data_IF_453068889923
#
_entry.id   IF_453068889923
#
_cell.length_a   1.000
_cell.length_b   1.000
_cell.length_c   1.000
_cell.angle_alpha   90.00
_cell.angle_beta   90.00
_cell.angle_gamma   90.00
#
_symmetry.space_group_name_H-M   'P 1'
#
loop_
_entity.id
_entity.type
_entity.pdbx_description
1 polymer ?
#
# COMPACT_ATOMS: atom_id res chain seq x y z
N UNK A 1 1.08 -9.44 -20.19
CA UNK A 1 0.67 -8.22 -19.47
C UNK A 1 1.03 -7.15 -18.95
N UNK A 2 0.89 -6.04 -18.70
CA UNK A 2 2.18 -4.90 -18.16
C UNK A 2 1.49 -4.34 -16.57
N UNK A 3 2.25 -4.82 -16.15
CA UNK A 3 2.17 -3.93 -15.01
C UNK A 3 2.10 -2.58 -14.58
N UNK A 4 1.28 -1.98 -14.07
CA UNK A 4 1.64 -0.35 -13.25
C UNK A 4 1.46 -0.18 -12.19
N UNK A 5 1.98 0.61 -11.73
CA UNK A 5 1.90 0.90 -10.49
C UNK A 5 1.83 2.54 -10.21
N UNK A 6 1.27 3.24 -9.12
CA UNK A 6 0.52 4.13 -8.92
C UNK A 6 1.59 4.46 -7.49
N UNK A 7 1.53 6.09 -7.50
CA UNK A 7 2.19 6.47 -6.16
C UNK A 7 1.71 8.29 -5.91
N UNK A 8 1.44 8.47 -4.53
CA UNK A 8 1.25 9.82 -4.11
C UNK A 8 2.18 10.40 -3.85
N UNK A 9 2.23 11.48 -5.23
CA UNK A 9 3.51 12.34 -4.61
C UNK A 9 3.77 12.89 -3.65
N UNK A 10 3.07 13.60 -2.78
CA UNK A 10 3.43 14.21 -1.84
C UNK A 10 3.95 13.01 -0.49
N UNK A 11 3.67 11.44 -0.30
CA UNK A 11 4.52 10.41 -0.04
C UNK A 11 5.51 10.43 -0.54
N UNK A 12 5.92 10.62 -1.64
CA UNK A 12 7.16 10.03 -2.32
C UNK A 12 7.96 11.37 -2.06
N UNK A 13 7.82 12.45 -1.95
CA UNK A 13 8.59 13.44 -0.95
C UNK A 13 9.18 13.02 0.18
N UNK A 14 8.63 12.55 0.90
CA UNK A 14 8.50 12.00 2.43
C UNK A 14 9.23 10.54 2.45
N UNK A 15 9.08 9.87 1.46
CA UNK A 15 9.41 8.45 2.12
C UNK A 15 10.16 7.83 0.42
N UNK A 16 10.12 8.72 -0.58
CA UNK A 16 11.09 8.69 -1.74
C UNK A 16 10.27 7.75 -3.04
N UNK A 17 10.13 7.99 -4.00
CA UNK A 17 9.36 7.26 -5.03
C UNK A 17 8.47 5.74 -4.61
N UNK A 18 10.19 4.80 -4.56
CA UNK A 18 10.24 3.49 -4.02
C UNK A 18 8.93 3.25 -3.56
N UNK A 19 9.58 4.28 -2.04
CA UNK A 19 8.35 4.11 -0.98
C UNK A 19 7.11 4.14 -1.02
N UNK A 20 6.87 5.02 -1.61
CA UNK A 20 5.54 5.85 -2.29
C UNK A 20 4.81 4.50 -2.78
N UNK A 21 5.40 4.01 -4.07
CA UNK A 21 4.55 2.58 -4.74
C UNK A 21 4.09 1.42 -3.91
N UNK A 22 5.57 1.29 -2.92
CA UNK A 22 4.52 0.26 -2.08
C UNK A 22 3.72 0.17 -1.19
N UNK A 23 3.98 1.78 -0.56
CA UNK A 23 2.45 1.82 0.54
C UNK A 23 1.11 2.00 -0.35
N UNK A 24 1.04 2.82 -1.52
CA UNK A 24 0.19 3.02 -2.44
C UNK A 24 -0.29 1.53 -2.30
N UNK A 25 0.59 0.42 -3.12
CA UNK A 25 0.14 -0.55 -3.22
C UNK A 25 -0.64 -1.85 -1.86
N UNK A 26 0.31 -1.60 -0.90
CA UNK A 26 0.07 -2.04 0.79
C UNK A 26 -1.22 -1.45 0.95
N UNK A 27 -1.76 -0.27 0.87
CA UNK A 27 -3.07 0.54 1.01
C UNK A 27 -4.19 -0.10 0.26
N UNK A 28 -3.68 -0.39 -0.98
CA UNK A 28 -5.25 -0.21 -1.81
C UNK A 28 -5.45 -2.19 -2.09
N UNK A 29 -4.54 -3.06 -1.46
CA UNK A 29 -4.59 -4.31 -0.78
C UNK A 29 -5.74 -4.41 0.38
N UNK A 30 -5.00 -3.93 1.49
CA UNK A 30 -5.46 -3.76 2.51
C UNK A 30 -7.18 -3.12 2.34
N UNK A 31 -7.42 -2.11 1.77
CA UNK A 31 -8.83 -1.86 1.29
C UNK A 31 -9.44 -2.85 0.66
N UNK A 32 -9.26 -3.59 0.10
CA UNK A 32 -9.88 -4.72 -1.08
C UNK A 32 -10.04 -5.66 0.26
N UNK A 33 -9.01 -6.01 0.89
CA UNK A 33 -9.35 -7.47 2.26
C UNK A 33 -10.49 -6.69 3.08
N UNK A 34 -10.13 -5.50 3.54
CA UNK A 34 -11.54 -4.74 4.39
C UNK A 34 -12.67 -4.78 3.72
N UNK A 35 -12.82 -4.78 2.36
CA UNK A 35 -14.37 -4.86 1.89
C UNK A 35 -14.57 -5.80 1.64
N UNK A 36 -13.73 -7.35 1.56
CA UNK A 36 -14.12 -8.69 1.27
C UNK A 36 -14.15 -8.95 2.85
N UNK A 37 -13.62 -8.35 3.51
CA UNK A 37 -13.57 -9.22 5.28
C UNK A 37 -12.45 -10.29 5.39
N UNK A 38 -11.62 -10.51 4.51
CA UNK A 38 -10.37 -10.96 4.86
C UNK A 38 -9.34 -10.98 4.89
N UNK A 39 -9.36 -9.96 6.10
CA UNK A 39 -8.15 -9.21 6.51
C UNK A 39 -8.23 -9.71 8.17
N UNK A 40 -7.33 -9.84 9.12
CA UNK A 40 -7.35 -10.22 10.07
C UNK A 40 -7.14 -8.77 11.34
N UNK A 41 -7.77 -9.09 12.12
CA UNK A 41 -7.73 -7.92 13.10
C UNK A 41 -7.32 -7.95 14.09
N UNK A 42 -6.16 -7.46 15.26
CA UNK A 42 -5.46 -7.41 16.67
C UNK A 42 -6.49 -6.68 17.23
N UNK A 43 -5.78 -7.07 18.36
CA UNK A 43 -6.68 -5.91 19.93
C UNK A 43 -6.39 -4.94 19.88
N UNK A 44 -5.40 -4.47 18.70
CA UNK A 44 -5.00 -2.57 19.14
C UNK A 44 -6.41 -2.11 18.18
N UNK A 45 -7.40 -3.09 17.04
CA UNK A 45 -7.99 -2.41 16.13
C UNK A 45 -7.61 -2.27 14.76
N UNK A 46 -6.42 -2.54 14.66
CA UNK A 46 -6.00 -2.49 13.27
C UNK A 46 -6.00 -3.80 12.32
N UNK A 47 -6.03 -3.40 11.12
CA UNK A 47 -6.23 -4.74 10.25
C UNK A 47 -5.12 -4.81 9.22
N UNK A 48 -5.08 -5.94 9.81
CA UNK A 48 -3.71 -6.73 8.67
C UNK A 48 -3.90 -7.85 7.60
N UNK A 49 -2.80 -7.47 6.77
CA UNK A 49 -2.77 -8.16 5.77
C UNK A 49 -1.25 -9.20 6.02
N UNK A 50 -1.28 -10.07 5.08
CA UNK A 50 -0.28 -10.83 4.87
C UNK A 50 0.75 -10.54 4.04
N UNK A 51 1.91 -10.10 3.84
CA UNK A 51 3.03 -10.34 2.99
C UNK A 51 4.03 -10.52 3.20
N UNK A 52 4.75 -11.34 2.73
CA UNK A 52 6.08 -11.66 2.69
C UNK A 52 6.47 -10.78 1.56
N UNK A 53 8.49 -10.40 2.14
CA UNK A 53 9.14 -10.13 1.41
C UNK A 53 9.32 -10.24 0.01
N UNK A 54 9.01 -11.96 -0.58
CA UNK A 54 9.22 -12.51 -1.41
C UNK A 54 8.20 -11.96 -2.21
N UNK A 55 6.81 -12.21 -1.88
CA UNK A 55 5.66 -11.55 -2.80
C UNK A 55 5.27 -10.02 -2.82
N UNK A 56 6.01 -9.22 -1.97
CA UNK A 56 6.54 -8.34 -2.52
C UNK A 56 7.25 -7.78 -3.53
N UNK A 57 8.14 -8.28 -3.52
CA UNK A 57 9.45 -8.23 -4.48
C UNK A 57 8.60 -9.07 -5.87
N UNK A 58 7.72 -9.57 -6.23
CA UNK A 58 6.96 -10.28 -7.10
C UNK A 58 6.16 -9.21 -7.57
N UNK A 59 5.22 -8.43 -6.29
CA UNK A 59 4.70 -7.93 -6.97
C UNK A 59 5.31 -6.06 -7.74
N UNK A 60 6.26 -6.27 -7.25
CA UNK A 60 7.83 -4.79 -7.35
C UNK A 60 8.61 -5.37 -8.33
N UNK A 61 7.96 -6.21 -9.62
CA UNK A 61 9.74 -6.86 -10.17
C UNK A 61 11.31 -6.21 -10.63
N UNK A 62 10.66 -4.64 -10.31
CA UNK A 62 12.36 -3.87 -10.76
C UNK A 62 12.90 -3.82 -9.25
N UNK A 63 12.57 -4.40 -8.18
CA UNK A 63 12.73 -4.32 -7.13
C UNK A 63 13.18 -5.07 -6.46
N UNK A 64 14.65 -5.41 -5.83
CA UNK A 64 14.99 -7.00 -5.31
C UNK A 64 14.60 -6.94 -3.64
N UNK A 65 14.61 -8.21 -3.65
CA UNK A 65 13.74 -8.60 -1.79
C UNK A 65 14.95 -8.00 -0.94
N UNK A 66 16.21 -8.18 -0.83
CA UNK A 66 16.89 -7.29 -0.03
C UNK A 66 16.18 -5.34 -0.64
N UNK A 67 15.99 -5.15 -1.47
CA UNK A 67 15.72 -3.42 -1.36
C UNK A 67 14.02 -3.48 -0.68
N UNK A 68 13.40 -4.15 -0.90
CA UNK A 68 11.99 -4.65 -0.59
C UNK A 68 12.68 -4.56 1.22
N UNK A 69 13.11 -5.50 1.64
CA UNK A 69 13.62 -5.33 3.56
C UNK A 69 13.54 -3.78 3.67
N UNK A 70 14.30 -2.98 3.17
CA UNK A 70 15.18 -1.99 3.27
C UNK A 70 13.87 -1.20 3.60
N UNK A 71 13.08 -1.12 2.58
CA UNK A 71 12.37 -0.11 2.22
C UNK A 71 10.94 -0.71 3.49
N UNK A 72 10.80 -1.47 3.53
CA UNK A 72 10.01 -1.82 4.62
C UNK A 72 10.11 -1.33 6.17
N UNK A 73 11.48 -2.11 6.47
CA UNK A 73 12.18 -1.43 7.36
C UNK A 73 11.76 0.29 7.48
N UNK A 74 12.43 1.09 6.92
CA UNK A 74 12.57 2.75 6.92
C UNK A 74 10.49 3.19 6.96
N UNK A 75 9.57 2.27 6.19
CA UNK A 75 8.10 2.66 6.12
C UNK A 75 7.84 2.37 7.56
N UNK A 76 8.74 1.18 8.11
CA UNK A 76 7.84 0.97 9.58
C UNK A 76 8.88 2.19 10.88
N UNK A 77 10.08 2.07 10.39
CA UNK A 77 10.48 3.12 11.80
C UNK A 77 9.74 4.37 11.48
N UNK A 78 8.92 5.05 10.36
CA UNK A 78 8.41 6.31 10.32
C UNK A 78 7.24 6.22 10.48
N UNK A 79 6.27 5.16 10.72
CA UNK A 79 5.20 4.90 11.15
C UNK A 79 4.51 4.68 10.19
N UNK A 80 4.76 4.55 8.87
CA UNK A 80 3.61 4.41 8.00
C UNK A 80 2.85 3.02 8.19
N UNK A 81 3.82 1.83 8.22
CA UNK A 81 3.36 0.89 8.51
C UNK A 81 3.88 0.14 9.82
N UNK A 82 3.04 -1.14 10.06
CA UNK A 82 3.20 -1.79 11.37
C UNK A 82 3.42 -3.12 11.10
N UNK A 83 4.13 -4.00 11.60
CA UNK A 83 4.34 -5.43 11.49
C UNK A 83 3.82 -6.17 12.65
N UNK A 84 3.35 -7.59 12.47
CA UNK A 84 3.07 -8.26 13.66
C UNK A 84 3.07 -9.99 13.15
N UNK A 85 3.30 -10.40 13.87
CA UNK A 85 2.94 -11.98 13.66
C UNK A 85 1.70 -12.48 14.28
N UNK A 86 0.43 -11.65 14.32
CA UNK A 86 -0.19 -11.94 15.38
C UNK A 86 -0.87 -12.87 16.23
N UNK A 87 0.38 -12.59 16.98
CA UNK A 87 0.58 -13.47 18.47
C UNK A 87 1.15 -14.83 18.71
N UNK A 88 1.31 -14.94 17.22
CA UNK A 88 1.79 -16.38 17.07
C UNK A 88 3.20 -16.64 16.99
N UNK A 89 4.04 -16.82 17.93
CA UNK A 89 5.41 -16.51 18.19
C UNK A 89 6.27 -17.00 17.42
N UNK A 90 6.19 -18.61 17.22
CA UNK A 90 6.83 -19.67 16.59
C UNK A 90 6.27 -19.77 14.36
N UNK A 91 5.67 -18.49 14.42
CA UNK A 91 4.74 -18.51 13.27
C UNK A 91 5.57 -17.20 12.72
N UNK A 92 6.31 -17.49 11.47
CA UNK A 92 7.61 -16.65 10.79
C UNK A 92 6.39 -15.79 9.38
N UNK A 93 5.22 -16.18 9.71
CA UNK A 93 4.27 -15.53 8.62
C UNK A 93 4.34 -13.65 9.06
N UNK A 94 4.49 -12.90 8.20
CA UNK A 94 4.25 -11.68 8.44
C UNK A 94 3.00 -10.71 7.87
N UNK A 95 2.15 -10.41 8.88
CA UNK A 95 1.14 -9.37 8.56
C UNK A 95 1.71 -7.65 8.35
N UNK A 96 0.81 -7.08 8.14
CA UNK A 96 1.19 -5.90 8.26
C UNK A 96 0.04 -4.94 8.02
N UNK A 97 -0.11 -4.01 8.50
CA UNK A 97 -1.01 -3.05 8.64
C UNK A 97 -0.88 -1.61 8.41
N UNK A 98 -1.06 -0.84 7.39
CA UNK A 98 -1.25 0.46 7.15
C UNK A 98 -1.74 1.75 8.02
N UNK A 99 -0.92 2.26 7.90
CA UNK A 99 -1.81 3.47 9.14
C UNK A 99 -3.02 4.21 8.17
N UNK A 100 -3.87 4.31 9.80
CA UNK A 100 -5.36 4.60 8.42
C UNK A 100 -5.58 6.10 7.65
N UNK A 101 -4.10 7.05 8.24
CA UNK A 101 -4.07 8.10 7.65
C UNK A 101 -3.71 7.90 5.63
N UNK A 102 -2.75 6.69 5.65
CA UNK A 102 -2.37 6.62 4.34
C UNK A 102 -3.52 5.69 3.40
N UNK A 103 -4.68 5.16 4.35
CA UNK A 103 -5.69 4.47 3.45
C UNK A 103 -6.48 5.36 3.18
N UNK A 104 -6.83 6.15 4.03
CA UNK A 104 -7.71 7.39 3.40
C UNK A 104 -7.47 8.38 2.80
N UNK A 105 -5.74 8.85 2.62
CA UNK A 105 -5.06 9.31 1.40
C UNK A 105 -5.60 8.23 0.10
N UNK A 106 -5.18 7.32 0.23
CA UNK A 106 -5.53 5.91 -1.27
C UNK A 106 -6.37 5.87 -1.85
N UNK A 107 -7.82 5.93 -0.89
CA UNK A 107 -8.88 5.71 -1.26
C UNK A 107 -9.31 7.19 -1.60
N UNK A 108 -9.31 8.34 -1.19
CA UNK A 108 -9.45 9.61 -1.71
C UNK A 108 -8.68 9.67 -2.94
N UNK A 109 -7.73 9.53 -3.16
CA UNK A 109 -7.06 9.50 -4.39
C UNK A 109 -7.89 8.51 -5.71
N UNK A 110 -8.13 7.39 -4.90
CA UNK A 110 -8.75 6.45 -6.23
C UNK A 110 -10.12 7.27 -6.36
N UNK A 111 -11.34 7.50 -6.03
CA UNK A 111 -12.12 8.35 -6.02
C UNK A 111 -11.80 9.16 -6.98
N UNK A 112 -10.98 10.35 -6.62
CA UNK A 112 -10.61 11.20 -7.77
C UNK A 112 -10.15 11.02 -8.93
N UNK A 113 -9.85 9.67 -9.00
CA UNK A 113 -9.18 9.68 -10.40
C UNK A 113 -10.48 8.77 -11.46
N UNK A 114 -11.21 8.24 -10.58
CA UNK A 114 -12.69 7.91 -11.06
C UNK A 114 -13.23 8.63 -11.20
N UNK A 115 -13.86 10.20 -10.75
CA UNK A 115 -14.48 11.22 -11.06
C UNK A 115 -13.68 12.01 -12.04
N UNK A 116 -12.49 11.96 -12.21
CA UNK A 116 -11.40 12.51 -13.04
C UNK A 116 -12.28 11.44 -14.68
N UNK A 117 -12.06 10.76 -14.34
CA UNK A 117 -12.41 9.89 -15.84
C UNK A 117 -13.40 10.21 -16.30
N UNK A 118 -14.60 10.34 -15.55
CA UNK A 118 -15.92 10.66 -16.32
C UNK A 118 -15.88 11.72 -16.28
N UNK A 119 -15.25 12.72 -15.87
CA UNK A 119 -15.14 14.38 -16.79
C UNK A 119 -14.38 14.49 -17.92
N UNK A 120 -13.33 13.93 -18.28
CA UNK A 120 -12.25 14.11 -18.95
C UNK A 120 -13.01 14.25 -20.18
N UNK A 121 -13.84 13.71 -19.89
CA UNK A 121 -14.23 14.55 -20.93
C UNK A 121 -13.81 15.61 -21.42
N UNK A 122 -13.72 16.10 -20.23
CA UNK A 122 -13.50 17.02 -20.21
C UNK A 122 -11.77 17.72 -20.11
N UNK A 123 -11.86 17.15 -20.19
CA UNK A 123 -11.37 18.01 -19.93
C UNK A 123 -10.38 17.26 -20.08
N UNK A 124 -10.38 16.89 -20.27
CA UNK A 124 -9.45 16.81 -19.66
C UNK A 124 -8.67 16.69 -19.93
N UNK A 125 -9.10 16.34 -20.14
CA UNK A 125 -8.34 16.77 -20.04
C UNK A 125 -7.73 16.05 -19.63
N UNK A 126 -7.67 15.76 -19.67
CA UNK A 126 -7.43 15.85 -19.25
C UNK A 126 -6.55 15.50 -18.53
N UNK A 127 -6.93 15.31 -18.90
CA UNK A 127 -6.51 14.77 -18.43
C UNK A 127 -5.49 14.90 -17.89
N UNK A 128 -5.94 14.77 -18.03
CA UNK A 128 -5.68 14.44 -17.52
C UNK A 128 -5.00 14.15 -16.99
N UNK A 129 -5.02 14.14 -17.72
CA UNK A 129 -5.26 13.61 -17.14
C UNK A 129 -4.77 13.52 -16.85
#
# INVERSE_FOLDING_TARGET
MTETHFFNARLAREVGIEGAVILHNLAYLQLQHEYAGNVAMESDGRWYVRHSYGSLAQWHSYLSEQQIRRLMRTLEEGGYVVKSHLGKPFDRTLYWSVSREIIDMSESTDRHVGIDRSDVSKSTDVQQT
#
